data_IF_316282691351
#
_entry.id   IF_316282691351
#
_cell.length_a   1.000
_cell.length_b   1.000
_cell.length_c   1.000
_cell.angle_alpha   90.00
_cell.angle_beta   90.00
_cell.angle_gamma   90.00
#
_symmetry.space_group_name_H-M   'P 1'
#
loop_
_entity.id
_entity.type
_entity.pdbx_description
1 polymer ?
#
# COMPACT_ATOMS: atom_id res chain seq x y z
N UNK A 1 -5.49 -7.02 7.05
CA UNK A 1 -5.43 -5.69 6.14
C UNK A 1 -6.04 -5.55 4.86
N UNK A 2 -5.21 -6.25 3.98
CA UNK A 2 -5.60 -6.53 2.20
C UNK A 2 -7.34 -7.06 2.35
N UNK A 3 -7.98 -7.97 3.24
CA UNK A 3 -9.55 -8.26 3.14
C UNK A 3 -10.54 -6.74 3.70
N UNK A 4 -9.57 -6.24 4.45
CA UNK A 4 -10.68 -5.07 5.35
C UNK A 4 -10.38 -4.42 3.93
N UNK A 5 -9.86 -3.49 3.50
CA UNK A 5 -9.65 -2.76 2.46
C UNK A 5 -10.40 -3.32 1.31
N UNK A 6 -10.29 -4.56 0.78
CA UNK A 6 -11.30 -5.19 -0.36
C UNK A 6 -13.05 -5.18 0.16
N UNK A 7 -13.00 -5.65 1.46
CA UNK A 7 -14.58 -5.14 1.81
C UNK A 7 -15.20 -3.61 1.40
N UNK A 8 -14.04 -2.83 2.45
CA UNK A 8 -13.65 -1.36 2.60
C UNK A 8 -14.45 -0.75 1.16
N UNK A 9 -14.00 -1.36 -0.08
CA UNK A 9 -14.00 -0.78 -1.41
C UNK A 9 -15.31 -1.17 -1.90
N UNK A 10 -15.64 -2.40 -1.88
CA UNK A 10 -16.57 -3.16 -2.05
C UNK A 10 -18.13 -2.45 -1.32
N UNK A 11 -17.99 -2.13 -0.15
CA UNK A 11 -19.56 -2.00 0.28
C UNK A 11 -19.36 -0.56 1.13
N UNK A 12 -18.20 0.74 1.05
CA UNK A 12 -18.28 1.26 1.86
C UNK A 12 -19.10 1.85 3.14
N UNK A 13 -18.97 0.50 3.87
CA UNK A 13 -19.26 0.63 5.28
C UNK A 13 -18.33 0.64 6.20
N UNK A 14 -18.30 0.93 6.97
CA UNK A 14 -16.95 1.32 8.00
C UNK A 14 -16.78 0.36 9.34
N UNK A 15 -17.96 -0.44 8.93
CA UNK A 15 -18.84 -1.16 11.00
C UNK A 15 -17.40 -1.96 10.83
N UNK A 16 -16.81 -1.77 12.05
CA UNK A 16 -15.39 -2.35 12.58
C UNK A 16 -16.17 -3.89 12.77
N UNK A 17 -17.67 -4.42 13.62
CA UNK A 17 -17.58 -5.55 13.76
C UNK A 17 -17.92 -6.92 12.59
N UNK A 18 -18.33 -5.83 11.38
CA UNK A 18 -18.46 -6.52 10.29
C UNK A 18 -16.79 -7.29 9.60
N UNK A 19 -16.11 -5.67 9.91
CA UNK A 19 -14.76 -6.24 9.36
C UNK A 19 -13.51 -7.18 10.31
N UNK A 20 -14.25 -6.90 11.75
CA UNK A 20 -13.68 -8.04 12.36
C UNK A 20 -13.95 -9.46 12.02
N UNK A 21 -15.33 -10.03 12.04
CA UNK A 21 -15.76 -10.63 11.47
C UNK A 21 -15.16 -11.40 10.54
N UNK A 22 -15.33 -10.74 9.11
CA UNK A 22 -14.54 -11.03 8.01
C UNK A 22 -13.01 -11.45 8.03
N UNK A 23 -12.46 -10.88 8.81
CA UNK A 23 -11.08 -11.70 9.15
C UNK A 23 -10.71 -12.71 9.63
N UNK A 24 -11.86 -12.57 11.38
CA UNK A 24 -11.50 -13.74 11.95
C UNK A 24 -12.03 -15.44 10.97
N UNK A 25 -13.11 -14.99 10.10
CA UNK A 25 -13.46 -16.51 9.28
C UNK A 25 -12.39 -16.57 8.53
N UNK A 26 -11.35 -16.18 8.20
CA UNK A 26 -10.43 -15.98 7.27
C UNK A 26 -9.06 -16.21 8.21
N UNK A 27 -8.87 -16.35 9.19
CA UNK A 27 -7.76 -16.23 10.00
C UNK A 27 -7.78 -17.40 11.29
N UNK A 28 -7.56 -18.25 10.88
CA UNK A 28 -7.37 -19.27 12.07
C UNK A 28 -6.14 -19.09 13.43
N UNK A 29 -5.41 -18.48 13.03
CA UNK A 29 -4.16 -17.74 13.70
C UNK A 29 -3.97 -16.66 14.16
N UNK A 30 -4.65 -15.29 13.72
CA UNK A 30 -4.60 -14.25 14.42
C UNK A 30 -5.56 -14.13 15.96
N UNK A 31 -4.67 -13.41 16.45
CA UNK A 31 -5.13 -12.76 17.95
C UNK A 31 -6.21 -11.28 17.69
N UNK A 32 -6.90 -11.26 18.74
CA UNK A 32 -7.96 -9.99 19.15
C UNK A 32 -7.36 -8.90 18.31
N UNK A 33 -5.97 -8.47 19.26
CA UNK A 33 -5.15 -7.57 18.74
C UNK A 33 -4.79 -6.73 17.83
N UNK A 34 -4.77 -8.29 17.04
CA UNK A 34 -4.40 -8.31 15.53
C UNK A 34 -4.94 -7.94 14.33
N UNK A 35 -6.24 -8.25 14.62
CA UNK A 35 -7.41 -8.21 13.96
C UNK A 35 -8.33 -6.63 14.57
N UNK A 36 -8.09 -6.36 15.34
CA UNK A 36 -8.19 -4.78 15.63
C UNK A 36 -7.46 -3.95 15.22
N UNK A 37 -6.11 -4.08 15.24
CA UNK A 37 -5.13 -2.97 14.92
C UNK A 37 -5.12 -3.71 13.47
N UNK A 38 -5.31 -4.79 12.42
CA UNK A 38 -5.44 -4.40 11.08
C UNK A 38 -6.80 -3.83 10.58
N UNK A 39 -7.85 -3.88 11.62
CA UNK A 39 -9.45 -3.12 10.86
C UNK A 39 -9.05 -1.37 11.02
N UNK A 40 -8.66 -1.47 12.50
CA UNK A 40 -7.99 0.43 12.72
C UNK A 40 -7.21 0.89 11.36
N UNK A 41 -5.83 0.09 10.85
CA UNK A 41 -5.51 0.82 10.05
C UNK A 41 -5.89 0.79 8.46
N UNK A 42 -6.87 -0.31 8.21
CA UNK A 42 -7.38 -0.60 7.30
C UNK A 42 -8.66 0.72 6.71
N UNK A 43 -8.91 1.23 7.85
CA UNK A 43 -10.06 2.25 8.02
C UNK A 43 -9.27 3.24 7.60
N UNK A 44 -7.97 3.53 8.38
CA UNK A 44 -7.04 4.69 8.24
C UNK A 44 -6.49 5.24 6.76
N UNK A 45 -6.22 3.84 5.79
CA UNK A 45 -5.99 3.53 4.46
C UNK A 45 -7.40 4.05 3.87
N UNK A 46 -8.39 3.89 3.81
CA UNK A 46 -9.44 3.56 3.40
C UNK A 46 -10.24 5.20 3.65
N UNK A 47 -9.64 5.99 4.74
CA UNK A 47 -9.59 7.56 4.30
C UNK A 47 -8.75 8.12 3.75
N UNK A 48 -7.92 8.07 3.69
CA UNK A 48 -6.85 8.94 2.98
C UNK A 48 -6.99 8.02 1.59
N UNK A 49 -7.64 7.12 0.90
CA UNK A 49 -7.91 6.73 -0.51
C UNK A 49 -7.49 7.27 -1.60
N UNK A 50 -8.67 8.73 -1.61
CA UNK A 50 -8.63 9.75 -2.68
C UNK A 50 -6.98 9.90 -2.78
N UNK A 51 -6.32 10.21 -2.03
CA UNK A 51 -5.11 11.01 -1.92
C UNK A 51 -3.98 9.78 -2.16
N UNK A 52 -4.31 8.84 -1.58
CA UNK A 52 -3.40 7.76 -2.59
C UNK A 52 -3.49 7.44 -3.74
N UNK A 53 -4.90 7.21 -4.12
CA UNK A 53 -4.69 7.05 -5.30
C UNK A 53 -3.81 8.07 -6.77
N UNK A 54 -4.76 9.53 -6.41
CA UNK A 54 -3.80 10.33 -6.56
C UNK A 54 -2.39 10.82 -7.06
N UNK A 55 -1.69 9.84 -5.65
CA UNK A 55 -0.27 10.18 -5.51
C UNK A 55 -0.27 8.91 -6.85
N UNK A 56 -0.80 7.51 -6.38
CA UNK A 56 -0.42 6.01 -7.23
C UNK A 56 -0.78 6.49 -8.93
N UNK A 57 -1.45 7.31 -9.30
CA UNK A 57 -1.73 7.53 -10.52
C UNK A 57 -0.40 8.38 -11.27
N UNK A 58 0.29 9.13 -10.50
CA UNK A 58 1.29 9.37 -10.55
C UNK A 58 2.58 8.68 -11.17
N UNK A 59 2.37 7.15 -10.41
CA UNK A 59 3.42 5.96 -11.16
C UNK A 59 2.46 5.04 -11.87
N UNK A 60 1.29 4.85 -12.16
CA UNK A 60 0.30 4.34 -12.87
C UNK A 60 0.08 5.32 -14.05
N UNK A 61 0.78 5.71 -14.67
CA UNK A 61 0.69 6.75 -15.77
C UNK A 61 -0.26 6.30 -16.85
N UNK A 62 0.24 4.79 -17.56
CA UNK A 62 -0.42 4.37 -18.75
C UNK A 62 -1.94 3.11 -18.02
N UNK A 63 -2.02 3.15 -16.48
CA UNK A 63 -3.01 2.26 -15.83
C UNK A 63 -4.03 3.12 -15.43
N UNK A 64 -5.15 3.96 -15.73
CA UNK A 64 -6.27 5.05 -14.95
C UNK A 64 -6.56 4.07 -13.62
N UNK A 65 -6.02 4.94 -12.51
CA UNK A 65 -6.84 4.21 -11.21
C UNK A 65 -8.14 3.30 -11.04
N UNK A 66 -8.69 4.30 -11.58
CA UNK A 66 -10.39 3.84 -11.59
C UNK A 66 -10.42 2.28 -12.30
N UNK A 67 -10.01 2.27 -13.39
CA UNK A 67 -9.88 0.55 -14.07
C UNK A 67 -9.11 -0.29 -13.22
N UNK A 68 -8.46 -0.11 -12.52
CA UNK A 68 -7.46 -1.25 -11.80
C UNK A 68 -8.55 -2.25 -10.78
N UNK A 69 -8.29 -3.04 -10.66
CA UNK A 69 -8.90 -4.20 -9.88
C UNK A 69 -8.88 -3.70 -8.11
N UNK A 70 -10.34 -3.89 -7.56
CA UNK A 70 -9.91 -3.66 -6.03
C UNK A 70 -8.67 -4.01 -5.56
N UNK A 71 -8.32 -5.45 -6.05
CA UNK A 71 -7.51 -6.10 -5.20
C UNK A 71 -5.88 -5.19 -5.85
N UNK A 72 -5.79 -5.25 -6.96
CA UNK A 72 -4.57 -4.13 -7.43
C UNK A 72 -4.70 -2.94 -6.26
N UNK A 73 -5.71 -2.28 -6.33
CA UNK A 73 -6.12 -0.89 -5.85
C UNK A 73 -5.60 -1.12 -4.05
N UNK A 74 -6.10 -2.20 -3.67
CA UNK A 74 -5.82 -2.20 -2.63
C UNK A 74 -4.37 -2.20 -1.92
N UNK A 75 -3.62 -3.17 -2.64
CA UNK A 75 -2.29 -3.28 -2.57
C UNK A 75 -1.75 -2.38 -2.83
N UNK A 76 -1.84 -1.58 -3.65
CA UNK A 76 -0.99 0.15 -3.81
C UNK A 76 -1.08 0.66 -2.85
N UNK A 77 -2.55 0.71 -2.32
CA UNK A 77 -3.09 1.89 -1.18
C UNK A 77 -1.67 1.17 -0.03
N UNK A 78 -2.37 0.33 0.34
CA UNK A 78 -1.46 -0.25 1.19
C UNK A 78 0.24 -0.46 1.23
N UNK A 79 0.88 -0.88 -0.10
CA UNK A 79 2.61 -0.08 -0.36
C UNK A 79 2.56 0.94 0.04
N UNK A 80 1.86 1.88 -0.39
CA UNK A 80 1.90 3.64 -0.03
C UNK A 80 2.30 4.03 1.12
N UNK A 81 1.26 3.66 1.78
CA UNK A 81 0.95 3.81 3.49
C UNK A 81 1.56 3.55 4.27
N UNK A 82 2.64 2.26 3.52
CA UNK A 82 3.58 1.42 4.67
C UNK A 82 4.69 2.79 4.21
N UNK A 83 5.02 2.58 3.10
CA UNK A 83 6.28 3.48 2.45
C UNK A 83 6.16 4.87 3.16
N UNK A 84 4.56 5.60 3.35
CA UNK A 84 4.82 7.00 3.71
C UNK A 84 4.58 6.95 5.26
N UNK A 85 4.78 5.92 6.16
CA UNK A 85 4.20 5.95 7.81
C UNK A 85 5.57 5.12 8.18
N UNK A 86 7.02 5.22 7.11
CA UNK A 86 8.47 4.71 7.39
C UNK A 86 8.13 2.94 8.27
N UNK A 87 7.24 2.93 7.96
CA UNK A 87 7.40 1.18 8.41
C UNK A 87 7.98 0.01 7.40
N UNK A 88 8.28 0.23 6.39
CA UNK A 88 9.16 -0.68 5.58
C UNK A 88 10.05 0.20 5.35
N UNK A 89 10.57 0.96 5.41
CA UNK A 89 11.78 1.72 4.59
C UNK A 89 13.24 1.04 5.32
N UNK A 90 13.07 -0.16 6.14
CA UNK A 90 14.49 -0.83 6.60
C UNK A 90 14.55 -2.07 5.33
N UNK A 91 13.56 -1.83 4.27
CA UNK A 91 14.27 -3.30 3.36
C UNK A 91 13.27 -3.12 2.37
N UNK A 92 13.25 -2.31 1.54
CA UNK A 92 12.93 -1.77 0.04
C UNK A 92 12.47 -3.23 -0.20
N UNK A 93 13.32 -4.20 -0.21
CA UNK A 93 13.77 -5.42 -1.57
C UNK A 93 12.58 -6.49 -0.88
N UNK A 94 12.48 -6.62 0.39
CA UNK A 94 10.76 -7.20 1.12
C UNK A 94 10.06 -6.53 1.02
N UNK A 95 9.59 -5.63 0.62
CA UNK A 95 8.95 -4.41 0.55
C UNK A 95 8.25 -5.31 -0.59
N UNK A 96 8.86 -5.04 -2.04
CA UNK A 96 8.75 -5.33 -3.93
C UNK A 96 8.01 -7.03 -3.75
N UNK A 97 9.07 -7.82 -2.74
CA UNK A 97 8.89 -9.07 -2.81
C UNK A 97 7.82 -9.68 -2.22
N UNK A 98 6.92 -8.70 -0.99
CA UNK A 98 5.90 -9.05 -0.22
C UNK A 98 4.74 -8.93 -1.25
N UNK A 99 4.53 -7.96 -1.74
CA UNK A 99 3.91 -7.01 -2.80
C UNK A 99 3.92 -7.56 -4.08
N UNK A 100 4.70 -8.28 -4.71
CA UNK A 100 4.81 -9.32 -5.91
C UNK A 100 4.03 -10.32 -5.57
N UNK A 101 4.13 -10.91 -4.39
CA UNK A 101 3.40 -12.47 -3.71
C UNK A 101 2.10 -11.71 -3.48
N UNK A 102 1.76 -11.09 -2.91
CA UNK A 102 0.42 -10.85 -2.31
C UNK A 102 -0.53 -10.82 -3.89
N UNK A 103 0.36 -9.85 -4.65
CA UNK A 103 -0.47 -9.76 -6.45
C UNK A 103 -0.18 -11.06 -6.99
N UNK A 104 0.85 -12.00 -6.81
CA UNK A 104 0.46 -13.19 -7.06
C UNK A 104 -0.85 -13.88 -7.15
N UNK A 105 -0.91 -13.85 -5.88
CA UNK A 105 -2.36 -14.55 -4.91
C UNK A 105 -3.34 -14.07 -4.97
N UNK A 106 -3.17 -13.05 -4.95
CA UNK A 106 -4.65 -12.40 -4.68
C UNK A 106 -5.33 -11.59 -5.70
N UNK A 107 -4.12 -11.07 -7.12
CA UNK A 107 -4.64 -10.52 -8.41
C UNK A 107 -4.76 -11.29 -9.22
N UNK A 108 -4.81 -11.05 -10.01
CA UNK A 108 -5.07 -11.83 -12.09
C UNK A 108 -3.63 -11.56 -12.44
N UNK A 109 -3.60 -12.31 -13.56
CA UNK A 109 -2.51 -12.76 -14.14
C UNK A 109 -1.01 -11.71 -14.11
N UNK A 110 -1.74 -10.70 -14.16
CA UNK A 110 -0.34 -9.35 -14.83
C UNK A 110 -0.07 -8.53 -13.03
N UNK A 111 -1.20 -9.09 -12.02
CA UNK A 111 -0.91 -8.24 -10.84
C UNK A 111 0.36 -8.43 -10.19
N UNK A 112 0.95 -8.97 -10.36
CA UNK A 112 2.19 -9.06 -9.58
C UNK A 112 3.47 -8.35 -10.28
N UNK A 113 3.09 -8.36 -11.09
CA UNK A 113 4.11 -7.74 -12.27
C UNK A 113 3.81 -6.18 -12.35
N UNK A 114 2.67 -5.83 -12.02
CA UNK A 114 2.08 -4.37 -12.27
C UNK A 114 2.51 -3.97 -11.25
N UNK A 115 2.12 -4.63 -9.76
CA UNK A 115 2.21 -3.92 -8.02
C UNK A 115 3.39 -3.76 -8.15
N UNK A 116 4.55 -4.98 -8.24
CA UNK A 116 5.83 -4.68 -8.53
C UNK A 116 6.51 -3.81 -9.06
N UNK A 117 6.11 -3.24 -10.26
CA UNK A 117 6.70 -2.24 -11.30
C UNK A 117 6.21 -0.95 -10.42
N UNK A 118 5.39 -0.48 -9.98
CA UNK A 118 4.69 0.66 -9.33
C UNK A 118 5.74 0.84 -8.20
N UNK A 119 5.78 0.24 -7.31
CA UNK A 119 6.49 -0.15 -5.92
C UNK A 119 7.91 0.20 -6.15
N UNK A 120 8.58 -0.19 -6.96
CA UNK A 120 9.82 -0.08 -7.55
C UNK A 120 9.83 1.73 -8.09
N UNK A 121 8.90 1.91 -8.72
CA UNK A 121 9.02 3.68 -9.40
C UNK A 121 8.84 3.99 -8.16
N UNK A 122 8.30 3.94 -7.18
CA UNK A 122 8.12 4.83 -5.97
C UNK A 122 9.60 4.66 -5.16
N UNK A 123 9.77 3.38 -4.90
CA UNK A 123 11.25 3.42 -4.30
C UNK A 123 12.30 4.37 -4.97
N UNK A 124 12.48 4.50 -5.98
CA UNK A 124 13.62 4.82 -6.94
C UNK A 124 13.24 6.42 -6.83
N UNK A 125 12.10 7.08 -6.90
CA UNK A 125 11.43 8.42 -6.76
C UNK A 125 11.83 9.07 -5.43
N UNK A 126 11.64 8.26 -4.44
CA UNK A 126 12.15 8.38 -3.18
C UNK A 126 13.51 9.00 -2.76
N UNK A 127 14.58 7.60 -3.11
CA UNK A 127 15.63 7.98 -3.51
C UNK A 127 16.11 8.98 -3.98
N UNK A 128 15.76 9.06 -5.37
CA UNK A 128 16.06 10.06 -5.93
C UNK A 128 15.44 11.69 -5.02
N UNK A 129 15.06 11.71 -4.58
CA UNK A 129 14.36 12.82 -3.36
C UNK A 129 15.61 13.27 -2.32
N UNK A 130 15.97 11.84 -1.56
CA UNK A 130 16.78 12.14 -1.00
C UNK A 130 18.00 11.72 -1.15
N UNK A 131 18.71 11.99 -2.54
CA UNK A 131 20.04 12.15 -3.06
C UNK A 131 20.16 13.97 -3.10
N UNK A 132 19.28 14.41 -3.97
CA UNK A 132 18.84 15.62 -4.22
C UNK A 132 19.24 16.84 -2.87
N UNK A 133 18.13 16.14 -1.55
CA UNK A 133 18.37 16.61 -0.18
C UNK A 133 19.73 16.48 -0.07
N UNK A 134 20.70 15.23 0.14
CA UNK A 134 21.73 15.26 0.40
C UNK A 134 22.78 16.03 -0.14
N UNK A 135 22.41 16.34 -1.59
CA UNK A 135 23.54 17.38 -2.62
C UNK A 135 23.20 18.77 -2.22
N UNK A 136 22.31 19.29 -1.66
CA UNK A 136 21.53 20.27 -1.03
C UNK A 136 21.92 21.04 0.31
N UNK A 137 22.25 19.95 1.12
CA UNK A 137 22.84 20.14 2.38
C UNK A 137 24.35 20.55 2.32
N UNK A 138 24.60 19.73 1.66
CA UNK A 138 26.33 19.57 1.42
C UNK A 138 26.78 21.28 0.76
N UNK A 139 26.35 21.77 0.03
CA UNK A 139 26.19 22.85 -0.79
C UNK A 139 25.52 24.65 0.46
N UNK A 140 25.46 23.97 1.30
CA UNK A 140 24.87 25.14 2.45
C UNK A 140 25.36 25.48 3.26
N UNK A 141 26.49 23.91 3.24
CA UNK A 141 27.33 24.63 4.84
C UNK A 141 29.30 24.48 4.65
N UNK A 142 29.05 24.92 3.22
CA UNK A 142 30.27 25.75 3.04
C UNK A 142 30.48 27.11 2.60
N UNK A 143 29.65 27.90 3.09
CA UNK A 143 29.63 29.37 3.26
C UNK A 143 29.86 30.16 4.70
#
# INVERSE_FOLDING_TARGET
MLQVLYYLDLTNDKNQTLLGTAIENNSDDLTQDEIDESTKIGVEIFEDKEILDHVIQSFAEEYPINQLSIVDKSLLRLAFWEVKNDNYMGNEKQLVEDFEKLGYLFGSDNSNKFVKGVIKSLIKKIKKIELENKRKKGKNGDN
#
